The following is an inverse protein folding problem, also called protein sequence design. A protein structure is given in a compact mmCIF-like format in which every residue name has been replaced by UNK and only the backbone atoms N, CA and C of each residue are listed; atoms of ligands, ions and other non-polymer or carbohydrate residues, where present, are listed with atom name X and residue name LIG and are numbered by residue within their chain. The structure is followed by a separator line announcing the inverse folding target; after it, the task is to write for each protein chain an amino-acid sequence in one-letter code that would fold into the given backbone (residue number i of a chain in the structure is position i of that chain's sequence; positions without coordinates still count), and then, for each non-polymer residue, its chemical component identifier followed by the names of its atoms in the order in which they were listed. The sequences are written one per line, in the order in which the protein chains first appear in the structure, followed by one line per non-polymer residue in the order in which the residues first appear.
data_IF_808888790610
#
_entry.id   IF_808888790610
#
_cell.length_a   1.000
_cell.length_b   1.000
_cell.length_c   1.000
_cell.angle_alpha   90.00
_cell.angle_beta   90.00
_cell.angle_gamma   90.00
#
_symmetry.space_group_name_H-M   'P 1'
#
loop_
_entity.id
_entity.type
_entity.pdbx_description
1 polymer ?
#
# COMPACT_ATOMS: atom_id res chain seq x y z
N UNK A 1 -60.25 -30.52 -24.16
CA UNK A 1 -58.77 -29.53 -24.85
C UNK A 1 -58.83 -28.53 -24.19
N UNK A 2 -58.02 -27.66 -23.91
CA UNK A 2 -56.13 -27.83 -23.51
C UNK A 2 -56.26 -27.19 -22.54
N UNK A 3 -55.12 -27.84 -21.40
CA UNK A 3 -54.53 -26.99 -20.18
C UNK A 3 -53.32 -26.17 -20.65
N UNK A 4 -53.19 -24.81 -21.06
CA UNK A 4 -52.09 -24.22 -21.00
C UNK A 4 -51.14 -23.93 -19.46
N UNK A 5 -50.22 -24.44 -19.37
CA UNK A 5 -49.41 -24.05 -18.29
C UNK A 5 -48.73 -23.10 -18.68
N UNK A 6 -48.60 -21.70 -17.82
CA UNK A 6 -47.81 -21.29 -17.89
C UNK A 6 -46.34 -20.87 -17.51
N UNK A 7 -45.44 -21.20 -18.78
CA UNK A 7 -43.65 -21.33 -18.71
C UNK A 7 -43.09 -20.51 -18.36
N UNK A 8 -43.94 -19.31 -17.36
CA UNK A 8 -43.45 -17.97 -16.97
C UNK A 8 -42.08 -17.58 -15.88
N UNK A 9 -42.19 -18.33 -15.15
CA UNK A 9 -41.10 -18.03 -14.03
C UNK A 9 -39.75 -18.28 -14.17
N UNK A 10 -39.08 -18.63 -15.19
CA UNK A 10 -37.92 -19.01 -15.76
C UNK A 10 -37.06 -18.05 -16.11
N UNK A 11 -37.40 -16.61 -16.58
CA UNK A 11 -36.65 -15.72 -17.25
C UNK A 11 -36.22 -14.94 -16.04
N UNK A 12 -36.79 -15.09 -15.25
CA UNK A 12 -36.52 -14.13 -14.15
C UNK A 12 -35.12 -14.13 -13.26
N UNK A 13 -34.31 -15.25 -13.30
CA UNK A 13 -33.45 -15.48 -12.46
C UNK A 13 -32.31 -14.97 -12.99
N UNK A 14 -31.72 -14.88 -14.02
CA UNK A 14 -30.40 -14.28 -14.75
C UNK A 14 -29.80 -13.01 -14.09
N UNK A 15 -30.65 -12.19 -13.50
CA UNK A 15 -29.90 -10.57 -13.52
C UNK A 15 -29.25 -9.77 -12.43
N UNK A 16 -29.60 -11.21 -11.37
CA UNK A 16 -28.30 -10.26 -10.19
C UNK A 16 -26.67 -11.33 -9.90
N UNK A 17 -26.18 -11.16 -10.68
CA UNK A 17 -24.73 -11.50 -10.83
C UNK A 17 -24.33 -9.99 -10.84
N UNK A 18 -23.93 -9.46 -9.86
CA UNK A 18 -23.66 -8.25 -9.44
C UNK A 18 -22.17 -9.03 -9.34
N UNK A 19 -20.96 -8.20 -9.82
CA UNK A 19 -19.51 -8.85 -9.76
C UNK A 19 -18.77 -8.07 -8.21
N UNK A 20 -18.82 -9.06 -7.54
CA UNK A 20 -18.54 -9.26 -5.94
C UNK A 20 -16.66 -9.49 -6.40
N UNK A 21 -16.07 -8.24 -6.71
CA UNK A 21 -14.60 -8.52 -7.30
C UNK A 21 -14.06 -6.87 -6.71
N UNK A 22 -14.64 -6.03 -5.97
CA UNK A 22 -14.12 -5.16 -5.75
C UNK A 22 -14.00 -4.67 -4.47
N UNK A 23 -14.38 -5.86 -3.62
CA UNK A 23 -13.78 -5.51 -1.75
C UNK A 23 -12.48 -6.00 -2.24
N UNK A 24 -11.86 -7.11 -2.46
CA UNK A 24 -10.76 -7.87 -1.49
C UNK A 24 -9.61 -6.75 -1.84
N UNK A 25 -9.23 -6.23 -2.80
CA UNK A 25 -8.64 -5.09 -3.32
C UNK A 25 -8.33 -3.80 -2.46
N UNK A 26 -9.88 -3.03 -1.95
CA UNK A 26 -9.73 -1.20 -1.69
C UNK A 26 -9.25 -2.62 0.06
N UNK A 27 -10.12 -3.88 0.46
CA UNK A 27 -9.30 -4.47 1.80
C UNK A 27 -8.00 -4.26 1.90
N UNK A 28 -7.21 -4.72 1.20
CA UNK A 28 -6.07 -4.95 0.88
C UNK A 28 -5.15 -3.36 1.51
N UNK A 29 -5.41 -2.41 0.46
CA UNK A 29 -5.15 -1.19 0.75
C UNK A 29 -5.20 -0.90 2.14
N UNK A 30 -6.84 -0.88 2.11
CA UNK A 30 -7.16 -0.64 3.96
C UNK A 30 -6.00 -1.43 5.15
N UNK A 31 -6.35 -2.72 4.70
CA UNK A 31 -5.29 -3.45 5.59
C UNK A 31 -3.23 -2.65 5.79
N UNK A 32 -3.32 -2.60 4.72
CA UNK A 32 -1.92 -2.04 4.63
C UNK A 32 -2.19 -0.58 4.82
N UNK A 33 -2.26 0.44 5.22
CA UNK A 33 -2.58 1.94 6.07
C UNK A 33 -3.06 0.81 7.66
N UNK A 34 -3.44 0.10 8.11
CA UNK A 34 -3.64 0.17 9.35
C UNK A 34 -2.35 -1.23 10.17
N UNK A 35 -1.64 -1.80 8.79
CA UNK A 35 -0.61 -2.47 9.04
C UNK A 35 0.16 -1.82 9.63
N UNK A 36 0.88 -0.75 8.74
CA UNK A 36 1.75 0.56 8.74
C UNK A 36 1.53 1.09 10.43
N UNK A 37 0.44 1.15 10.73
CA UNK A 37 0.55 1.89 12.74
C UNK A 37 0.58 1.24 13.65
N UNK A 38 0.64 -0.41 13.10
CA UNK A 38 0.04 -1.31 14.53
C UNK A 38 1.61 -2.27 14.24
N UNK A 39 2.27 -2.62 12.95
CA UNK A 39 3.04 -3.50 13.40
C UNK A 39 4.71 -2.88 13.25
N UNK A 40 5.43 -3.21 14.27
CA UNK A 40 7.07 -3.14 13.86
C UNK A 40 7.37 -4.10 13.16
N UNK A 41 8.47 -3.37 12.49
CA UNK A 41 9.40 -4.31 11.00
C UNK A 41 10.55 -3.40 10.82
N UNK A 42 11.31 -4.36 10.27
CA UNK A 42 12.53 -4.20 9.48
C UNK A 42 12.74 -4.55 8.52
N UNK A 43 13.36 -3.98 7.35
CA UNK A 43 13.73 -4.78 6.09
C UNK A 43 15.06 -3.69 4.95
N UNK A 44 15.91 -4.63 3.83
CA UNK A 44 16.33 -4.01 3.06
C UNK A 44 15.39 -3.74 1.98
N UNK A 45 15.80 -2.60 1.19
CA UNK A 45 15.03 -2.37 -0.22
C UNK A 45 15.55 -1.80 -1.10
N UNK A 46 15.40 -2.28 -2.36
CA UNK A 46 16.30 -1.27 -3.62
C UNK A 46 15.40 -0.53 -4.02
N UNK A 47 15.83 0.96 -4.76
CA UNK A 47 15.26 2.31 -4.98
C UNK A 47 15.70 2.20 -6.21
N UNK A 48 14.93 1.99 -7.13
CA UNK A 48 15.57 2.35 -8.83
C UNK A 48 14.55 3.49 -9.51
N UNK A 49 15.31 4.56 -10.14
CA UNK A 49 14.60 5.67 -10.99
C UNK A 49 15.62 6.14 -11.89
N UNK A 50 15.41 6.17 -13.46
CA UNK A 50 15.87 6.88 -14.16
C UNK A 50 17.24 6.18 -14.37
N UNK A 51 18.07 4.98 -14.06
CA UNK A 51 19.67 4.58 -14.05
C UNK A 51 19.99 4.77 -12.57
N UNK A 52 19.29 5.61 -11.49
CA UNK A 52 20.03 5.89 -10.63
C UNK A 52 19.43 4.33 -9.65
N UNK A 53 20.70 3.64 -8.88
CA UNK A 53 20.49 2.44 -7.89
C UNK A 53 20.30 2.82 -6.42
N UNK A 54 19.87 2.02 -5.40
CA UNK A 54 20.65 2.88 -4.12
C UNK A 54 19.65 1.32 -3.12
N UNK A 55 20.24 0.96 -2.56
CA UNK A 55 20.00 0.03 -1.96
C UNK A 55 19.57 0.59 -0.16
N UNK A 56 18.70 0.57 0.70
CA UNK A 56 18.29 1.17 1.94
C UNK A 56 17.79 0.14 2.85
N UNK A 57 17.88 0.56 3.78
CA UNK A 57 17.82 0.05 5.18
C UNK A 57 16.45 1.18 6.33
N UNK A 58 15.64 0.05 6.49
CA UNK A 58 13.89 0.46 6.97
C UNK A 58 13.71 -0.21 8.54
N UNK A 59 14.13 0.68 9.79
CA UNK A 59 13.88 0.07 10.76
C UNK A 59 12.53 0.88 11.25
N UNK A 60 10.86 0.43 11.54
CA UNK A 60 9.44 0.90 12.04
C UNK A 60 9.27 -0.12 13.07
N UNK A 61 9.20 0.85 14.49
CA UNK A 61 8.89 0.35 15.43
C UNK A 61 7.80 1.28 15.84
N UNK A 62 7.14 0.50 16.23
CA UNK A 62 5.52 0.98 16.93
C UNK A 62 5.78 0.77 18.50
N UNK A 63 5.54 2.03 19.13
CA UNK A 63 6.31 2.00 20.57
C UNK A 63 5.56 3.02 21.21
N UNK A 64 4.39 2.69 22.54
CA UNK A 64 3.87 3.64 22.99
C UNK A 64 2.94 4.66 22.39
N UNK A 65 2.44 3.91 21.93
CA UNK A 65 1.37 4.83 20.60
C UNK A 65 2.15 5.48 19.97
N UNK A 66 3.26 5.90 19.65
CA UNK A 66 4.24 6.25 19.14
C UNK A 66 4.83 5.75 17.66
N UNK A 67 5.21 5.93 16.36
CA UNK A 67 5.92 5.70 15.35
C UNK A 67 7.21 6.24 15.19
N UNK A 68 8.38 5.38 15.46
CA UNK A 68 9.71 5.67 15.09
C UNK A 68 10.17 5.05 14.19
N UNK A 69 10.95 5.67 13.44
CA UNK A 69 11.65 5.26 11.82
C UNK A 69 13.09 5.98 11.38
N UNK A 70 13.39 5.10 11.42
CA UNK A 70 14.72 4.94 10.76
C UNK A 70 15.31 4.28 9.34
N UNK A 71 15.78 5.67 8.68
CA UNK A 71 16.24 5.52 7.04
C UNK A 71 17.71 5.11 6.59
N UNK A 72 17.89 4.32 6.21
CA UNK A 72 19.70 4.13 5.84
C UNK A 72 20.06 3.98 4.83
N UNK A 73 20.33 4.89 3.91
CA UNK A 73 21.15 4.54 2.45
C UNK A 73 22.45 3.27 3.29
N UNK A 74 22.62 2.38 2.27
CA UNK A 74 23.43 1.20 2.55
C UNK A 74 24.67 1.04 0.91
N UNK A 75 24.28 2.31 0.52
CA UNK A 75 25.62 2.16 -1.04
C UNK A 75 25.70 3.58 -0.79
N UNK A 76 26.66 3.78 -1.45
CA UNK A 76 27.33 5.82 -1.88
C UNK A 76 27.70 6.60 -0.78
N UNK A 77 26.80 7.38 -0.83
CA UNK A 77 26.90 8.83 0.68
C UNK A 77 25.89 8.35 1.85
N UNK A 78 26.84 8.09 2.89
CA UNK A 78 25.57 7.54 4.11
C UNK A 78 24.67 8.85 4.09
N UNK A 79 23.57 8.47 3.78
CA UNK A 79 22.45 9.73 3.95
C UNK A 79 21.34 8.46 4.90
N UNK A 80 21.14 9.37 6.17
CA UNK A 80 19.97 8.76 7.21
C UNK A 80 18.94 9.51 7.53
N UNK A 81 17.92 9.10 7.86
CA UNK A 81 16.58 9.72 8.28
C UNK A 81 16.06 9.03 9.27
N UNK A 82 16.02 10.29 10.35
CA UNK A 82 15.25 9.76 11.93
C UNK A 82 13.74 10.19 11.79
N UNK A 83 12.56 9.50 11.95
CA UNK A 83 11.61 10.18 12.26
C UNK A 83 10.52 9.71 13.75
N UNK A 84 10.03 10.96 14.51
CA UNK A 84 9.32 10.05 15.74
C UNK A 84 7.71 10.52 15.61
N UNK A 85 7.06 9.88 15.72
CA UNK A 85 5.65 10.40 15.23
C UNK A 85 5.70 11.07 13.70
N UNK A 86 6.04 10.67 12.97
CA UNK A 86 6.13 11.41 11.65
C UNK A 86 6.86 12.78 11.13
N UNK A 87 7.13 13.52 12.29
CA UNK A 87 8.19 14.43 12.55
C UNK A 87 9.74 14.18 11.75
N UNK A 88 10.37 14.42 11.14
CA UNK A 88 11.94 14.28 10.92
C UNK A 88 12.83 14.73 12.22
N UNK A 89 13.26 14.04 12.97
CA UNK A 89 14.35 14.35 13.74
C UNK A 89 15.72 14.81 13.46
N UNK A 90 16.44 14.05 12.74
CA UNK A 90 17.81 14.29 12.20
C UNK A 90 18.10 13.76 10.92
N UNK A 91 18.59 14.50 10.26
CA UNK A 91 18.86 13.89 8.64
C UNK A 91 20.26 14.35 8.36
N UNK A 92 21.12 12.93 7.76
CA UNK A 92 22.72 12.94 7.98
C UNK A 92 22.39 13.03 6.08
N UNK A 93 24.04 13.79 5.69
CA UNK A 93 24.47 13.48 4.32
C UNK A 93 23.79 14.59 3.80
N UNK A 94 24.05 14.51 2.11
CA UNK A 94 23.35 15.22 0.88
C UNK A 94 22.33 14.47 0.58
N UNK A 95 21.19 15.21 0.70
CA UNK A 95 20.00 14.32 0.31
C UNK A 95 20.11 13.98 -1.53
N UNK A 96 20.09 13.32 -2.34
CA UNK A 96 19.85 13.57 -3.19
C UNK A 96 18.84 14.03 -4.01
N UNK A 97 18.59 14.83 -5.63
CA UNK A 97 17.92 15.79 -5.60
C UNK A 97 16.41 15.07 -5.62
N UNK A 98 15.32 15.16 -5.48
CA UNK A 98 13.94 14.77 -4.77
C UNK A 98 14.07 13.65 -4.16
N UNK A 99 15.01 13.44 -3.25
CA UNK A 99 14.64 12.48 -1.77
C UNK A 99 14.46 14.24 -1.14
N UNK A 100 13.25 14.51 -1.05
CA UNK A 100 13.14 15.92 -0.41
C UNK A 100 13.01 14.71 0.99
N UNK A 101 13.59 15.38 2.27
CA UNK A 101 12.80 15.45 3.50
C UNK A 101 12.31 16.59 4.01
N UNK A 102 11.38 16.20 2.95
CA UNK A 102 9.94 16.99 3.34
C UNK A 102 9.75 17.40 5.18
N UNK A 103 9.99 18.55 6.08
CA UNK A 103 9.69 18.82 7.50
C UNK A 103 8.14 18.40 7.59
N UNK A 104 7.33 18.08 6.61
CA UNK A 104 5.97 17.51 6.54
C UNK A 104 5.87 16.45 6.69
N UNK A 105 5.51 16.03 7.77
CA UNK A 105 4.78 14.54 8.03
C UNK A 105 3.47 13.89 7.14
N UNK A 106 4.20 13.28 6.21
CA UNK A 106 3.94 12.39 5.37
C UNK A 106 2.55 11.83 6.28
N UNK A 107 1.24 12.55 5.52
CA UNK A 107 0.07 12.45 5.67
C UNK A 107 -0.12 10.80 5.87
N UNK A 108 -0.06 9.72 7.23
CA UNK A 108 0.07 7.98 7.28
C UNK A 108 -1.33 8.07 7.44
N UNK A 109 -2.53 8.51 7.13
CA UNK A 109 -3.67 8.72 6.88
C UNK A 109 -3.88 8.28 5.73
N UNK A 110 -3.67 7.10 5.35
CA UNK A 110 -4.49 6.80 3.56
C UNK A 110 -6.05 7.17 3.63
N UNK A 111 -6.02 7.95 3.08
CA UNK A 111 -7.71 7.81 2.49
C UNK A 111 -8.16 7.47 1.54
N UNK A 112 -8.39 6.02 1.64
CA UNK A 112 -9.07 5.30 0.52
C UNK A 112 -10.55 5.98 -0.48
N UNK A 113 -11.42 6.46 0.51
CA UNK A 113 -11.98 6.99 -0.36
C UNK A 113 -12.03 7.85 -0.85
N UNK A 114 -11.16 8.82 -1.01
CA UNK A 114 -10.52 9.65 -1.63
C UNK A 114 -9.69 9.29 -3.06
N UNK A 115 -9.23 8.30 -2.88
CA UNK A 115 -8.55 7.18 -3.68
C UNK A 115 -9.50 6.78 -4.60
N UNK A 116 -10.40 6.08 -4.36
CA UNK A 116 -11.56 5.75 -5.30
C UNK A 116 -12.34 6.66 -6.21
N UNK A 117 -12.16 8.04 -5.46
CA UNK A 117 -13.03 8.73 -6.56
C UNK A 117 -12.05 8.91 -7.47
N UNK A 118 -11.19 8.68 -7.88
CA UNK A 118 -10.10 9.21 -9.31
C UNK A 118 -9.45 7.76 -9.84
N UNK A 119 -9.48 6.29 -9.04
CA UNK A 119 -8.54 5.48 -9.16
C UNK A 119 -9.46 4.38 -9.38
N UNK A 120 -9.67 3.17 -9.98
CA UNK A 120 -10.00 1.66 -10.00
C UNK A 120 -8.82 1.11 -9.63
N UNK A 121 -9.72 0.04 -8.09
CA UNK A 121 -8.57 -0.36 -7.37
C UNK A 121 -9.14 -1.50 -7.72
N UNK A 122 -8.02 -2.45 -8.27
CA UNK A 122 -8.18 -3.50 -8.30
C UNK A 122 -7.18 -5.07 -8.28
N UNK A 123 -7.70 -6.06 -7.74
CA UNK A 123 -6.67 -6.97 -7.37
C UNK A 123 -6.27 -7.69 -8.78
N UNK A 124 -5.38 -7.37 -9.58
CA UNK A 124 -4.95 -8.17 -10.71
C UNK A 124 -3.88 -9.63 -10.67
N UNK A 125 -3.58 -9.78 -9.66
CA UNK A 125 -2.85 -11.28 -8.90
C UNK A 125 -2.22 -11.84 -8.35
N UNK A 126 -1.70 -12.31 -8.72
CA UNK A 126 -0.78 -12.98 -6.93
C UNK A 126 0.98 -12.81 -7.38
N UNK A 127 1.75 -13.03 -6.84
CA UNK A 127 3.18 -13.15 -6.36
C UNK A 127 4.14 -13.50 -5.81
N UNK A 128 5.25 -12.93 -5.44
CA UNK A 128 5.84 -13.28 -4.87
C UNK A 128 7.59 -12.49 -4.54
N UNK A 129 7.56 -11.70 -3.48
CA UNK A 129 8.24 -10.59 -3.15
C UNK A 129 9.10 -11.00 -1.98
N UNK A 130 10.48 -10.57 -2.25
CA UNK A 130 11.40 -10.95 -0.86
C UNK A 130 10.76 -12.77 -0.69
N UNK A 131 10.86 -13.20 -0.99
CA UNK A 131 10.24 -14.38 -0.72
C UNK A 131 9.12 -14.80 -0.25
N UNK A 132 8.35 -14.20 0.43
CA UNK A 132 7.31 -13.99 0.69
C UNK A 132 5.37 -14.02 -0.53
N UNK A 133 4.61 -14.57 -0.35
CA UNK A 133 3.31 -14.35 -1.16
C UNK A 133 2.83 -13.19 -0.95
N UNK A 134 2.52 -12.27 -2.15
CA UNK A 134 1.84 -11.56 -2.33
C UNK A 134 0.70 -10.93 -2.92
N UNK A 135 -0.35 -10.09 -2.80
CA UNK A 135 -1.36 -9.84 -3.97
C UNK A 135 -0.77 -8.92 -4.45
N UNK A 136 -1.34 -8.65 -5.74
CA UNK A 136 -0.95 -7.68 -7.01
C UNK A 136 -2.32 -6.83 -6.87
N UNK A 137 -1.91 -5.30 -6.23
CA UNK A 137 -3.27 -4.57 -6.79
C UNK A 137 -2.65 -3.58 -7.23
N UNK A 138 -3.86 -3.26 -8.18
CA UNK A 138 -3.22 -2.09 -9.47
C UNK A 138 -4.49 -1.04 -9.07
N UNK A 139 -3.78 0.22 -9.36
CA UNK A 139 -4.63 1.22 -9.41
C UNK A 139 -4.81 2.43 -10.84
#
# INVERSE_FOLDING_TARGET
MMRAVPLLPLLLGGWLALPVQADDAQDAINRLAKVDQQQSYQGTFVYERNGSFSTHRIWHRVADGTIQERLLQLDGSAQEAVRLGGLTQCVSGTLEAGVTSPAVAAPRAFDLKRLSAWYDIKTVGKSRVAGRPTTIVAL
#
